data_IF_618287221230
#
_entry.id   IF_618287221230
#
_cell.length_a   1.000
_cell.length_b   1.000
_cell.length_c   1.000
_cell.angle_alpha   90.00
_cell.angle_beta   90.00
_cell.angle_gamma   90.00
#
_symmetry.space_group_name_H-M   'P 1'
#
loop_
_entity.id
_entity.type
_entity.pdbx_description
1 polymer ?
#
# COMPACT_ATOMS: atom_id res chain seq x y z
N UNK A 1 -11.51 -24.89 -62.60
CA UNK A 1 -10.95 -23.29 -61.52
C UNK A 1 -11.72 -23.74 -60.65
N UNK A 2 -11.65 -24.74 -59.56
CA UNK A 2 -12.25 -25.17 -58.15
C UNK A 2 -11.20 -25.27 -57.23
N UNK A 3 -9.67 -25.47 -57.78
CA UNK A 3 -8.76 -25.78 -57.09
C UNK A 3 -7.93 -24.51 -56.38
N UNK A 4 -7.86 -23.19 -56.86
CA UNK A 4 -7.33 -22.14 -56.81
C UNK A 4 -7.57 -21.35 -55.61
N UNK A 5 -9.40 -21.71 -55.00
CA UNK A 5 -9.76 -21.09 -54.12
C UNK A 5 -9.77 -21.87 -52.89
N UNK A 6 -9.49 -23.16 -52.53
CA UNK A 6 -9.29 -24.23 -51.82
C UNK A 6 -8.15 -23.69 -51.03
N UNK A 7 -6.76 -23.43 -51.86
CA UNK A 7 -5.21 -22.94 -51.09
C UNK A 7 -5.39 -22.08 -50.77
N UNK A 8 -6.34 -20.27 -51.16
CA UNK A 8 -6.33 -19.49 -50.33
C UNK A 8 -6.68 -19.40 -48.66
N UNK A 9 -8.45 -20.23 -49.15
CA UNK A 9 -8.79 -20.64 -47.58
C UNK A 9 -8.16 -21.24 -46.85
N UNK A 10 -7.12 -22.35 -46.83
CA UNK A 10 -6.26 -23.04 -45.88
C UNK A 10 -5.01 -22.12 -45.52
N UNK A 11 -4.93 -21.18 -46.32
CA UNK A 11 -3.67 -19.97 -45.78
C UNK A 11 -4.50 -19.11 -45.12
N UNK A 12 -5.26 -18.16 -45.26
CA UNK A 12 -6.21 -17.67 -44.34
C UNK A 12 -6.56 -18.26 -43.26
N UNK A 13 -6.83 -19.49 -42.79
CA UNK A 13 -6.82 -20.64 -42.09
C UNK A 13 -5.75 -20.25 -41.30
N UNK A 14 -4.79 -20.69 -41.57
CA UNK A 14 -3.57 -20.49 -40.85
C UNK A 14 -3.08 -19.44 -40.54
N UNK A 15 -3.11 -18.53 -41.25
CA UNK A 15 -2.91 -17.24 -40.76
C UNK A 15 -3.93 -16.88 -39.45
N UNK A 16 -5.25 -16.94 -39.45
CA UNK A 16 -5.59 -16.53 -38.18
C UNK A 16 -5.24 -17.54 -37.03
N UNK A 17 -5.04 -18.50 -37.45
CA UNK A 17 -4.47 -19.44 -36.36
C UNK A 17 -2.64 -19.07 -35.55
N UNK A 18 -2.13 -18.69 -36.77
CA UNK A 18 -0.85 -18.44 -36.21
C UNK A 18 -1.39 -16.82 -35.44
N UNK A 19 -1.29 -15.55 -35.82
CA UNK A 19 -2.12 -14.53 -35.30
C UNK A 19 -3.07 -14.88 -33.89
N UNK A 20 -3.77 -15.87 -33.64
CA UNK A 20 -4.25 -16.46 -32.45
C UNK A 20 -3.61 -16.58 -31.12
N UNK A 21 -2.76 -17.51 -31.88
CA UNK A 21 -1.76 -18.11 -31.03
C UNK A 21 -0.76 -16.74 -30.52
N UNK A 22 -0.19 -15.74 -31.28
CA UNK A 22 0.59 -15.47 -30.75
C UNK A 22 -0.05 -14.19 -30.03
N UNK A 23 -1.87 -13.84 -30.05
CA UNK A 23 -2.61 -13.38 -28.96
C UNK A 23 -2.40 -13.41 -27.88
N UNK A 24 -2.17 -14.58 -27.69
CA UNK A 24 -2.70 -15.31 -26.58
C UNK A 24 -1.80 -14.84 -25.01
N UNK A 25 -2.40 -14.10 -24.10
CA UNK A 25 -2.25 -13.17 -23.45
C UNK A 25 -0.87 -14.64 -22.48
N UNK A 26 0.03 -13.47 -22.22
CA UNK A 26 1.52 -14.40 -21.53
C UNK A 26 0.32 -14.70 -20.17
N UNK A 27 0.52 -15.74 -19.63
CA UNK A 27 0.15 -16.06 -17.78
C UNK A 27 0.31 -15.58 -17.18
N UNK A 28 -0.73 -14.68 -16.41
CA UNK A 28 -0.91 -14.00 -15.17
C UNK A 28 -0.58 -14.53 -14.33
N UNK A 29 0.93 -14.78 -13.66
CA UNK A 29 1.45 -15.26 -12.12
C UNK A 29 0.50 -14.78 -11.00
N UNK A 30 -0.65 -15.87 -10.88
CA UNK A 30 -1.72 -15.89 -9.76
C UNK A 30 -0.23 -15.59 -8.10
N UNK A 31 -0.65 -15.16 -7.36
CA UNK A 31 -0.18 -14.85 -5.70
C UNK A 31 0.08 -16.72 -5.72
N UNK A 32 0.84 -17.73 -5.57
CA UNK A 32 0.67 -19.02 -5.13
C UNK A 32 1.77 -19.14 -4.23
N UNK A 33 1.70 -18.32 -2.97
CA UNK A 33 2.58 -18.61 -2.05
C UNK A 33 2.88 -20.19 -1.30
N UNK A 34 3.88 -20.58 -1.14
CA UNK A 34 3.86 -21.65 -0.16
C UNK A 34 3.83 -21.51 1.06
N UNK A 35 3.44 -22.50 2.00
CA UNK A 35 3.93 -21.85 3.49
C UNK A 35 4.86 -20.88 4.04
N UNK A 36 5.38 -19.92 4.89
CA UNK A 36 6.19 -19.50 5.27
C UNK A 36 7.53 -20.47 5.95
N UNK A 37 8.55 -20.03 5.94
CA UNK A 37 9.28 -20.71 6.36
C UNK A 37 9.45 -20.73 7.84
N UNK A 38 9.60 -21.61 8.71
CA UNK A 38 9.81 -20.90 10.63
C UNK A 38 10.66 -19.61 10.84
N UNK A 39 10.66 -19.22 11.97
CA UNK A 39 11.09 -17.55 11.73
C UNK A 39 12.65 -17.66 11.83
N UNK A 40 13.35 -18.55 12.56
CA UNK A 40 14.48 -18.70 12.24
C UNK A 40 15.61 -18.58 10.61
N UNK A 41 14.57 -19.38 9.85
CA UNK A 41 15.02 -19.51 8.11
C UNK A 41 14.27 -18.06 8.07
N UNK A 42 13.14 -17.50 7.95
CA UNK A 42 12.33 -16.38 8.06
C UNK A 42 13.37 -15.27 7.97
N UNK A 43 14.21 -15.14 9.16
CA UNK A 43 14.84 -14.85 9.81
C UNK A 43 16.24 -14.12 8.97
N UNK A 44 16.98 -15.36 8.28
CA UNK A 44 17.88 -15.24 7.20
C UNK A 44 18.14 -14.61 6.22
N UNK A 45 16.41 -15.25 5.70
CA UNK A 45 16.27 -15.13 4.08
C UNK A 45 15.72 -13.14 3.78
N UNK A 46 15.59 -12.82 5.08
CA UNK A 46 14.90 -11.49 5.12
C UNK A 46 16.26 -10.30 5.19
N UNK A 47 15.95 -9.25 4.76
CA UNK A 47 17.02 -8.62 4.66
C UNK A 47 17.08 -7.67 5.76
N UNK A 48 15.87 -7.25 6.48
CA UNK A 48 15.43 -6.80 7.31
C UNK A 48 14.30 -7.49 8.52
N UNK A 49 14.31 -7.37 9.63
CA UNK A 49 13.52 -7.57 10.70
C UNK A 49 13.22 -7.04 11.52
N UNK A 50 12.18 -5.94 11.57
CA UNK A 50 11.74 -5.23 12.98
C UNK A 50 10.60 -5.39 13.25
N UNK A 51 9.98 -4.68 14.21
CA UNK A 51 8.53 -4.75 14.99
C UNK A 51 7.90 -3.07 14.29
N UNK A 52 6.54 -3.06 14.07
CA UNK A 52 6.71 -1.37 13.43
C UNK A 52 5.07 -1.39 13.32
N UNK A 53 4.79 0.22 13.40
CA UNK A 53 3.19 0.45 13.20
C UNK A 53 2.98 1.10 12.31
N UNK A 54 2.67 0.76 11.24
CA UNK A 54 2.10 1.89 10.05
C UNK A 54 1.50 2.83 10.26
N UNK A 55 1.64 4.23 9.79
CA UNK A 55 0.89 5.49 10.32
C UNK A 55 0.16 6.68 9.06
N UNK A 56 1.35 5.87 7.47
CA UNK A 56 0.52 6.34 6.63
C UNK A 56 0.50 5.35 5.15
N UNK A 57 -0.76 5.66 4.53
CA UNK A 57 -0.05 4.78 3.02
C UNK A 57 -0.42 5.76 2.01
N UNK A 58 0.03 5.57 0.63
CA UNK A 58 0.24 6.26 -0.58
C UNK A 58 0.21 4.91 -1.31
N UNK A 59 0.15 5.45 -2.65
CA UNK A 59 0.04 4.50 -3.47
C UNK A 59 0.22 4.86 -5.09
N UNK A 60 0.77 4.82 -6.09
CA UNK A 60 0.84 4.56 -7.25
C UNK A 60 -0.04 3.25 -8.37
N UNK A 61 -0.53 3.11 -9.54
CA UNK A 61 -0.98 1.98 -10.13
C UNK A 61 -0.84 0.63 -9.82
N UNK A 62 0.66 0.45 -9.41
CA UNK A 62 1.22 -0.53 -9.57
C UNK A 62 1.58 -1.04 -7.81
N UNK A 63 2.21 0.32 -7.24
CA UNK A 63 2.58 -0.45 -5.64
C UNK A 63 1.88 0.68 -4.75
N UNK A 64 2.02 0.03 -3.49
CA UNK A 64 1.42 0.61 -1.94
C UNK A 64 2.88 0.99 -1.65
N UNK A 65 3.12 2.10 -1.30
CA UNK A 65 4.13 2.31 -0.27
C UNK A 65 3.24 2.76 1.39
N UNK A 66 3.92 2.52 2.84
CA UNK A 66 3.42 2.55 4.01
C UNK A 66 4.31 2.98 4.88
N UNK A 67 4.58 4.53 5.48
CA UNK A 67 5.17 4.48 6.30
C UNK A 67 5.30 4.55 7.59
N UNK A 68 5.91 3.65 7.86
CA UNK A 68 5.98 3.04 9.62
C UNK A 68 7.01 3.54 10.51
N UNK A 69 6.42 3.22 11.79
CA UNK A 69 7.32 4.09 12.92
C UNK A 69 7.68 2.62 13.33
N UNK A 70 9.18 2.63 13.71
CA UNK A 70 9.35 1.19 14.21
C UNK A 70 9.61 1.66 15.66
N UNK A 71 9.23 0.45 15.85
CA UNK A 71 9.43 -0.30 17.85
C UNK A 71 10.72 -0.43 17.96
N UNK A 72 10.85 -1.78 17.36
CA UNK A 72 12.12 -2.70 17.69
C UNK A 72 12.60 -3.03 16.27
N UNK A 73 13.97 -3.37 16.03
CA UNK A 73 14.89 -4.05 15.18
C UNK A 73 15.62 -5.50 15.85
N UNK A 74 15.48 -6.56 14.64
CA UNK A 74 15.76 -7.61 14.49
C UNK A 74 17.21 -8.02 13.93
N UNK A 75 17.05 -7.29 12.39
CA UNK A 75 17.77 -7.59 11.54
C UNK A 75 17.69 -5.90 10.73
N UNK A 76 18.88 -5.85 10.18
CA UNK A 76 19.48 -4.94 9.47
C UNK A 76 19.49 -3.26 9.65
N UNK A 77 19.79 -2.30 9.12
CA UNK A 77 19.87 -0.81 9.70
C UNK A 77 18.75 -0.26 9.66
N UNK A 78 17.94 0.13 10.51
CA UNK A 78 15.94 0.40 10.15
C UNK A 78 16.10 1.69 11.55
N UNK A 79 16.00 2.53 10.21
CA UNK A 79 15.93 4.08 11.23
C UNK A 79 13.93 4.26 12.30
N UNK A 80 14.01 5.20 12.78
CA UNK A 80 12.77 5.46 13.66
C UNK A 80 11.57 5.13 12.73
N UNK A 81 12.15 5.65 11.33
CA UNK A 81 10.85 5.61 10.26
C UNK A 81 11.54 4.82 9.08
N UNK A 82 10.43 3.97 8.65
CA UNK A 82 10.78 3.14 7.52
C UNK A 82 9.64 3.26 6.50
N UNK A 83 9.92 3.23 4.92
CA UNK A 83 8.75 2.92 4.07
C UNK A 83 9.24 1.35 3.64
N UNK A 84 8.39 1.05 3.62
CA UNK A 84 7.59 -0.38 2.82
C UNK A 84 6.93 -0.01 1.81
N UNK A 85 7.46 -0.77 0.10
CA UNK A 85 6.83 -1.05 -0.50
C UNK A 85 6.00 -2.47 -0.67
N UNK A 86 5.12 -2.36 -1.57
CA UNK A 86 4.79 -3.74 -1.55
C UNK A 86 3.46 -3.53 -3.15
N UNK A 87 3.33 -5.03 -3.60
CA UNK A 87 2.18 -4.63 -4.91
C UNK A 87 0.59 -3.91 -4.27
N UNK A 88 0.00 -3.09 -4.79
CA UNK A 88 -0.99 -2.99 -4.53
C UNK A 88 -2.44 -3.44 -4.55
N UNK A 89 -2.27 -4.58 -5.16
CA UNK A 89 -3.36 -5.68 -4.97
C UNK A 89 -2.83 -7.31 -4.45
N UNK A 90 -3.69 -7.87 -3.25
CA UNK A 90 -3.17 -9.26 -3.10
C UNK A 90 -2.70 -9.96 -4.60
N UNK A 91 -3.75 -9.87 -6.06
CA UNK A 91 -3.43 -10.97 -6.90
C UNK A 91 -2.16 -10.98 -7.26
N UNK A 92 -1.48 -9.77 -6.94
CA UNK A 92 0.17 -9.29 -7.21
C UNK A 92 0.85 -9.60 -6.28
N UNK A 93 0.35 -10.69 -5.35
CA UNK A 93 1.43 -10.78 -4.07
C UNK A 93 1.25 -9.55 -3.18
N UNK A 94 0.54 -8.37 -3.44
CA UNK A 94 0.63 -7.29 -2.66
C UNK A 94 0.14 -7.45 -0.83
N UNK A 95 0.51 -7.03 -0.20
CA UNK A 95 0.30 -6.98 1.46
C UNK A 95 -0.45 -5.84 1.96
N UNK A 96 -1.56 -5.73 2.47
CA UNK A 96 -2.17 -4.58 2.97
C UNK A 96 -2.39 -4.97 4.50
N UNK A 97 -1.47 -3.42 4.76
CA UNK A 97 -1.54 -2.92 6.23
C UNK A 97 -2.43 -2.36 7.24
N UNK A 98 -3.15 -2.65 8.08
CA UNK A 98 -3.96 -1.92 9.04
C UNK A 98 -3.11 -0.67 9.51
N UNK A 99 -3.68 0.25 9.48
CA UNK A 99 -3.06 1.71 10.13
C UNK A 99 -3.15 1.58 11.37
N UNK A 100 -2.24 1.84 12.33
CA UNK A 100 -2.16 1.31 13.67
C UNK A 100 -1.91 0.29 14.21
N UNK A 101 -1.64 -0.73 13.63
CA UNK A 101 -1.83 -1.88 13.94
C UNK A 101 0.13 -2.12 14.08
N UNK A 102 0.48 -3.14 15.01
CA UNK A 102 1.80 -3.35 15.28
C UNK A 102 1.71 -5.15 14.12
N UNK A 103 3.27 -4.79 13.84
CA UNK A 103 3.38 -5.78 13.07
C UNK A 103 4.98 -6.44 13.17
N UNK A 104 5.77 -7.46 12.99
CA UNK A 104 6.41 -8.25 12.75
C UNK A 104 6.66 -8.31 11.16
N UNK A 105 7.51 -7.53 10.85
CA UNK A 105 7.77 -6.98 9.43
C UNK A 105 9.45 -7.86 8.69
N UNK A 106 9.56 -8.67 8.26
CA UNK A 106 10.14 -9.13 7.21
C UNK A 106 10.42 -8.73 5.67
N UNK A 107 11.11 -7.84 5.98
CA UNK A 107 11.35 -7.17 4.84
C UNK A 107 12.62 -7.42 4.27
N UNK A 108 12.64 -7.19 2.75
CA UNK A 108 13.89 -7.61 2.04
C UNK A 108 13.61 -6.09 0.76
N UNK A 109 15.25 -6.10 0.08
CA UNK A 109 15.50 -4.71 -0.70
C UNK A 109 14.75 -5.40 -2.24
N UNK A 110 14.02 -4.58 -2.76
CA UNK A 110 13.63 -4.61 -4.39
C UNK A 110 14.64 -4.17 -5.17
N UNK A 111 14.51 -4.80 -6.68
CA UNK A 111 15.35 -4.21 -7.48
C UNK A 111 15.66 -2.51 -7.62
N UNK A 112 14.86 -1.95 -6.70
CA UNK A 112 15.21 -0.79 -6.94
C UNK A 112 15.95 0.14 -5.58
N UNK A 113 15.95 -0.52 -4.74
CA UNK A 113 17.02 -0.75 -3.75
C UNK A 113 16.05 -0.77 -2.25
N UNK A 114 15.11 0.05 -2.65
CA UNK A 114 13.66 0.08 -1.65
C UNK A 114 13.16 -1.24 -0.82
N UNK A 115 13.10 -0.99 0.81
CA UNK A 115 12.47 -1.73 1.32
C UNK A 115 11.32 -2.12 1.00
N UNK A 116 10.80 -3.56 0.64
CA UNK A 116 9.75 -4.26 0.15
C UNK A 116 9.02 -5.63 1.05
N UNK A 117 7.81 -5.66 0.96
CA UNK A 117 7.14 -6.67 1.52
C UNK A 117 6.31 -7.00 0.56
N UNK A 118 5.53 -8.65 0.85
CA UNK A 118 5.06 -9.21 -0.32
C UNK A 118 4.04 -9.85 1.68
N UNK A 119 2.78 -10.87 0.15
CA UNK A 119 2.10 -11.68 1.00
C UNK A 119 2.39 -12.90 1.12
N UNK A 120 3.61 -13.14 0.53
CA UNK A 120 4.57 -14.77 0.50
C UNK A 120 5.52 -14.57 1.61
N UNK A 121 6.05 -13.53 2.15
CA UNK A 121 6.63 -13.41 3.41
C UNK A 121 5.94 -13.84 4.45
N UNK A 122 6.97 -13.84 5.85
CA UNK A 122 6.77 -14.46 7.02
C UNK A 122 5.86 -13.57 7.88
N UNK A 123 6.02 -12.00 7.20
CA UNK A 123 5.53 -10.78 8.38
C UNK A 123 3.40 -11.39 8.90
N UNK A 124 3.81 -10.44 9.61
CA UNK A 124 2.29 -10.85 10.26
C UNK A 124 2.34 -9.90 11.77
N UNK A 125 1.06 -9.55 12.16
CA UNK A 125 0.40 -8.60 13.38
C UNK A 125 1.48 -9.54 14.34
N UNK A 126 1.53 -8.75 15.21
CA UNK A 126 2.40 -8.93 16.60
C UNK A 126 1.88 -9.88 17.15
N UNK A 127 0.25 -9.04 17.55
CA UNK A 127 -0.17 -10.35 18.11
C UNK A 127 -1.14 -11.31 18.01
N UNK A 128 -0.35 -11.89 16.61
CA UNK A 128 -0.39 -13.51 16.30
C UNK A 128 1.12 -13.99 15.68
N UNK A 129 2.21 -13.28 16.28
CA UNK A 129 3.75 -13.46 15.74
C UNK A 129 4.73 -13.86 17.29
N UNK A 130 3.72 -14.80 18.32
CA UNK A 130 4.35 -15.59 19.40
C UNK A 130 5.78 -16.04 18.90
N UNK A 131 5.22 -17.51 18.16
CA UNK A 131 6.61 -18.12 18.11
C UNK A 131 7.43 -17.57 17.16
N UNK A 132 6.97 -16.16 16.37
CA UNK A 132 8.45 -15.36 16.29
C UNK A 132 9.31 -14.48 17.36
N UNK A 133 8.13 -13.79 18.29
CA UNK A 133 8.49 -13.05 19.22
C UNK A 133 9.43 -14.05 20.27
N UNK A 134 9.43 -15.49 20.31
CA UNK A 134 10.24 -15.88 21.41
C UNK A 134 11.26 -16.83 20.30
N UNK A 135 11.54 -16.40 18.83
CA UNK A 135 12.73 -17.00 18.41
C UNK A 135 13.16 -15.66 17.97
N UNK A 136 13.24 -14.63 17.73
CA UNK A 136 13.83 -13.01 17.87
C UNK A 136 14.15 -12.92 19.22
N UNK A 137 13.26 -12.83 19.99
CA UNK A 137 13.80 -12.12 21.32
C UNK A 137 13.50 -10.70 21.17
N UNK A 138 14.44 -10.26 22.34
CA UNK A 138 14.08 -8.54 22.91
C UNK A 138 14.17 -7.81 21.54
N UNK A 139 15.17 -7.95 20.72
CA UNK A 139 15.56 -6.69 19.79
C UNK A 139 16.14 -5.32 20.14
N UNK A 140 16.74 -4.73 19.55
CA UNK A 140 17.57 -3.52 19.77
C UNK A 140 16.63 -2.07 19.07
N UNK A 141 16.72 -1.23 19.56
CA UNK A 141 16.19 0.26 18.91
C UNK A 141 17.17 0.70 17.65
N UNK A 142 15.84 1.16 16.90
CA UNK A 142 16.43 1.49 15.73
C UNK A 142 17.42 2.63 15.76
N UNK A 143 18.37 2.77 14.35
CA UNK A 143 19.43 3.31 14.21
C UNK A 143 18.74 4.52 14.23
N UNK A 144 19.20 5.67 15.60
CA UNK A 144 19.03 7.19 15.09
C UNK A 144 19.68 8.07 14.34
N UNK A 145 19.58 8.18 13.23
CA UNK A 145 20.73 8.76 12.12
C UNK A 145 19.71 10.18 12.53
N UNK A 146 20.61 10.92 13.33
CA UNK A 146 20.42 12.20 13.25
C UNK A 146 21.76 12.46 14.96
N UNK A 147 22.82 14.08 14.59
CA UNK A 147 23.54 14.09 15.77
C UNK A 147 23.06 14.30 16.95
N UNK A 148 22.76 13.55 18.08
CA UNK A 148 23.44 14.14 19.37
C UNK A 148 21.88 15.42 19.81
N UNK A 149 20.52 14.97 19.41
CA UNK A 149 19.79 15.73 20.65
C UNK A 149 19.25 15.35 21.68
N UNK A 150 20.97 15.22 22.38
CA UNK A 150 20.16 14.80 23.81
C UNK A 150 19.34 15.65 24.32
N UNK A 151 18.21 15.61 24.49
CA UNK A 151 17.10 15.99 25.24
C UNK A 151 18.10 15.80 26.81
N UNK A 152 19.02 16.50 26.89
CA UNK A 152 19.58 16.83 28.27
C UNK A 152 18.17 17.07 29.06
N UNK A 153 18.51 16.16 30.32
CA UNK A 153 16.98 16.35 31.37
C UNK A 153 17.17 17.79 31.91
N UNK A 154 15.74 17.97 32.09
CA UNK A 154 15.59 18.80 33.62
C UNK A 154 16.58 19.41 34.01
N UNK A 155 16.78 20.71 34.15
CA UNK A 155 16.96 21.64 35.69
C UNK A 155 16.09 22.72 35.42
N UNK A 156 15.04 22.78 35.42
CA UNK A 156 14.55 23.66 36.29
C UNK A 156 14.67 24.73 37.25
N UNK A 157 16.01 25.93 36.67
CA UNK A 157 16.44 27.29 37.22
C UNK A 157 15.29 28.42 36.71
N UNK A 158 14.34 28.00 37.95
CA UNK A 158 13.24 29.05 37.76
C UNK A 158 13.79 30.44 38.11
N UNK A 159 13.14 31.07 36.38
CA UNK A 159 13.59 32.57 36.54
C UNK A 159 13.06 33.51 37.88
N UNK A 160 13.47 34.45 38.28
CA UNK A 160 12.99 35.15 39.21
C UNK A 160 11.68 35.71 38.85
N UNK A 161 10.84 35.74 39.65
CA UNK A 161 9.37 36.27 39.42
C UNK A 161 9.35 37.33 39.32
N UNK A 162 9.48 38.09 38.03
CA UNK A 162 9.40 39.83 37.98
C UNK A 162 8.24 39.71 38.37
N UNK A 163 7.24 40.40 39.44
CA UNK A 163 5.85 41.12 39.38
C UNK A 163 5.71 41.77 38.36
N UNK A 164 4.69 42.21 37.36
CA UNK A 164 4.30 43.30 36.68
C UNK A 164 3.12 43.79 37.73
N UNK A 165 2.90 45.29 37.78
CA UNK A 165 2.09 45.83 38.68
C UNK A 165 0.66 46.08 37.33
N UNK A 166 -0.30 45.82 37.28
CA UNK A 166 -1.45 45.50 36.23
C UNK A 166 -1.70 47.11 35.56
N UNK A 167 -1.99 47.33 34.81
CA UNK A 167 -1.99 48.10 33.64
C UNK A 167 -3.05 47.78 33.15
N UNK A 168 -4.11 49.02 33.12
CA UNK A 168 -4.97 49.72 32.47
C UNK A 168 -6.22 49.20 31.16
N UNK A 169 -7.26 48.57 31.98
CA UNK A 169 -8.45 48.08 31.50
C UNK A 169 -9.16 49.29 29.96
N UNK A 170 -8.52 48.85 28.43
CA UNK A 170 -9.23 49.13 27.17
C UNK A 170 -11.14 49.42 27.53
N UNK A 171 -11.20 51.11 26.79
CA UNK A 171 -12.38 51.43 26.97
C UNK A 171 -13.03 50.59 26.04
N UNK A 172 -14.23 50.47 26.08
CA UNK A 172 -15.41 49.72 25.83
C UNK A 172 -15.68 49.95 24.20
N UNK A 173 -15.49 49.14 23.23
CA UNK A 173 -15.51 49.40 21.66
C UNK A 173 -16.71 48.71 21.60
N UNK A 174 -17.57 49.59 20.17
CA UNK A 174 -19.04 49.19 19.76
C UNK A 174 -19.29 48.74 19.05
N UNK A 175 -20.04 47.73 18.87
CA UNK A 175 -20.67 47.03 17.89
C UNK A 175 -20.43 47.36 16.79
N UNK A 176 -19.68 46.52 15.36
CA UNK A 176 -20.02 47.45 13.98
C UNK A 176 -21.26 46.25 13.42
N UNK A 177 -22.34 46.71 12.99
CA UNK A 177 -23.59 46.41 12.44
C UNK A 177 -22.89 46.29 10.68
N UNK A 178 -23.09 44.89 10.48
CA UNK A 178 -23.15 44.87 8.67
C UNK A 178 -22.60 43.96 8.78
N UNK A 179 -23.26 42.55 8.35
CA UNK A 179 -23.94 42.45 7.21
C UNK A 179 -24.24 41.33 6.30
N UNK A 180 -25.10 40.19 6.57
CA UNK A 180 -25.44 38.87 5.56
C UNK A 180 -24.99 39.71 3.84
N UNK A 181 -24.40 38.79 3.37
CA UNK A 181 -24.34 38.66 1.72
C UNK A 181 -24.65 37.49 1.27
N UNK A 182 -25.56 36.32 0.61
CA UNK A 182 -25.78 35.07 0.48
C UNK A 182 -25.31 35.22 -0.80
N UNK A 183 -24.35 34.87 -1.37
CA UNK A 183 -24.13 34.19 -2.68
C UNK A 183 -24.63 32.68 -3.39
N UNK A 184 -25.25 32.96 -4.62
CA UNK A 184 -26.25 32.05 -4.79
C UNK A 184 -25.27 30.57 -5.45
N UNK A 185 -26.14 29.13 -5.41
CA UNK A 185 -25.80 28.10 -5.94
C UNK A 185 -25.86 28.30 -7.71
N UNK A 186 -25.00 28.68 -8.46
CA UNK A 186 -24.91 28.34 -9.56
C UNK A 186 -25.33 26.86 -10.13
N UNK A 187 -26.69 26.74 -10.82
CA UNK A 187 -27.01 25.64 -11.41
C UNK A 187 -26.58 25.39 -12.80
N UNK A 188 -25.83 24.14 -13.37
CA UNK A 188 -25.50 23.64 -14.57
C UNK A 188 -25.83 22.40 -15.21
N UNK A 189 -27.29 22.40 -15.73
CA UNK A 189 -27.25 20.95 -16.24
C UNK A 189 -26.22 21.21 -17.71
N UNK A 190 -25.57 19.84 -17.45
CA UNK A 190 -25.18 19.20 -18.69
C UNK A 190 -25.77 18.06 -18.88
N UNK A 191 -27.00 17.74 -19.47
CA UNK A 191 -27.03 16.51 -20.35
C UNK A 191 -26.01 16.19 -21.70
N UNK A 192 -25.63 14.61 -21.08
CA UNK A 192 -25.25 13.67 -21.93
C UNK A 192 -25.73 12.38 -21.78
N UNK A 193 -26.82 12.07 -22.45
CA UNK A 193 -26.79 11.94 -24.09
C UNK A 193 -25.81 10.59 -24.56
N UNK A 194 -25.96 9.33 -23.90
CA UNK A 194 -24.93 8.39 -25.18
C UNK A 194 -24.55 7.17 -24.33
N UNK A 195 -25.65 6.28 -23.58
CA UNK A 195 -25.22 4.81 -23.07
C UNK A 195 -25.97 4.29 -24.32
N UNK A 196 -25.66 3.19 -24.86
CA UNK A 196 -26.41 1.93 -25.63
C UNK A 196 -25.94 1.91 -26.95
N UNK A 197 -24.29 1.41 -26.65
CA UNK A 197 -23.85 -0.08 -27.60
C UNK A 197 -22.78 -0.46 -27.85
N UNK A 198 -22.63 -1.29 -26.34
CA UNK A 198 -21.00 -2.22 -26.15
C UNK A 198 -21.70 -3.21 -25.41
N UNK A 199 -23.20 -4.08 -25.28
CA UNK A 199 -23.75 -5.05 -24.06
C UNK A 199 -23.51 -6.41 -24.81
N UNK A 200 -23.50 -6.30 -26.26
CA UNK A 200 -23.32 -7.44 -27.03
C UNK A 200 -21.81 -8.63 -27.16
N UNK A 201 -21.39 -8.02 -26.59
CA UNK A 201 -19.52 -8.78 -26.87
C UNK A 201 -19.43 -9.35 -25.16
N UNK A 202 -19.59 -8.85 -24.30
CA UNK A 202 -19.73 -9.01 -22.90
C UNK A 202 -20.33 -10.52 -22.11
N UNK A 203 -21.47 -10.86 -22.83
CA UNK A 203 -22.85 -11.76 -22.57
C UNK A 203 -22.32 -12.94 -22.96
N UNK A 204 -21.78 -13.05 -24.15
CA UNK A 204 -21.46 -14.54 -24.52
C UNK A 204 -20.54 -15.19 -23.86
N UNK A 205 -19.27 -14.27 -23.28
CA UNK A 205 -18.01 -15.35 -22.72
C UNK A 205 -19.06 -15.70 -21.10
N UNK A 206 -19.64 -14.38 -20.61
CA UNK A 206 -19.77 -14.96 -18.70
C UNK A 206 -21.10 -16.55 -19.05
N UNK A 207 -21.87 -17.22 -20.20
CA UNK A 207 -22.34 -17.93 -20.26
C UNK A 207 -21.43 -19.31 -20.34
N UNK A 208 -20.12 -19.00 -21.01
CA UNK A 208 -19.28 -20.38 -21.03
C UNK A 208 -18.52 -20.74 -19.96
N UNK A 209 -18.50 -19.66 -19.20
CA UNK A 209 -17.40 -20.08 -17.82
C UNK A 209 -18.60 -20.64 -16.34
N UNK A 210 -19.92 -20.37 -16.79
CA UNK A 210 -21.21 -21.20 -16.06
C UNK A 210 -21.80 -22.24 -15.90
N UNK A 211 -21.28 -22.56 -16.56
CA UNK A 211 -22.26 -24.37 -16.75
C UNK A 211 -21.73 -25.26 -15.34
N UNK A 212 -22.89 -25.53 -14.61
CA UNK A 212 -22.61 -26.53 -14.07
C UNK A 212 -22.58 -28.65 -14.70
N UNK A 213 -21.94 -29.11 -14.11
CA UNK A 213 -22.03 -30.67 -14.66
C UNK A 213 -22.42 -30.61 -13.56
N UNK A 214 -23.71 -31.46 -14.31
CA UNK A 214 -24.87 -32.04 -13.69
C UNK A 214 -24.54 -33.48 -13.93
N UNK A 215 -24.29 -34.07 -12.57
CA UNK A 215 -24.21 -35.80 -12.49
C UNK A 215 -25.76 -35.90 -12.49
#
# INVERSE_FOLDING_TARGET
MRSARLGSVTWLGLAAIGVTLWAAPRGARACSCMMPPPPAEALDEADAVFEARPFSMSNDDRRAYYSFEVDRVWKGEIGPRVEIATALHSAACGRTYQIGTRYVVYARRNADGDWADGLCSRTRASLSAEEDLQVLGAGHAPISGEPAAQSGSSEATEPPRITTPPPAEPPPTAPGRRGCAMEKPHTRGVGHGVLLLGLAVAIGRRRAVRSPRRR
#
